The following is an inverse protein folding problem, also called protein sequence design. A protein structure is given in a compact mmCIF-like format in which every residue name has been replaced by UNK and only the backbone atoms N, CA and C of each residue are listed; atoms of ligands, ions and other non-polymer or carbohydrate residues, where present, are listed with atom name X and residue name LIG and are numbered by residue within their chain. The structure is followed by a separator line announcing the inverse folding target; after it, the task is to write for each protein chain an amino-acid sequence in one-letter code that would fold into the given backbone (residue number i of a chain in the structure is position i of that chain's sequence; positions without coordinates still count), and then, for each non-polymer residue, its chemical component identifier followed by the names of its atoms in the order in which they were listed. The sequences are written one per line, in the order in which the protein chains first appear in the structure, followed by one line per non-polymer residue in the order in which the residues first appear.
data_IF_761497861617
#
_entry.id   IF_761497861617
#
_cell.length_a   1.000
_cell.length_b   1.000
_cell.length_c   1.000
_cell.angle_alpha   90.00
_cell.angle_beta   90.00
_cell.angle_gamma   90.00
#
_symmetry.space_group_name_H-M   'P 1'
#
loop_
_entity.id
_entity.type
_entity.pdbx_description
1 polymer ?
#
# COMPACT_ATOMS: atom_id res chain seq x y z
N UNK A 1 -10.65 34.58 -39.10
CA UNK A 1 -9.78 33.06 -39.00
C UNK A 1 -10.64 32.06 -38.00
N UNK A 2 -11.11 31.29 -38.60
CA UNK A 2 -12.07 30.33 -37.78
C UNK A 2 -11.40 29.01 -37.42
N UNK A 3 -10.92 28.63 -35.88
CA UNK A 3 -9.94 27.26 -35.43
C UNK A 3 -10.88 25.77 -36.08
N UNK A 4 -10.07 25.09 -36.38
CA UNK A 4 -10.76 24.07 -37.03
C UNK A 4 -11.73 22.81 -35.65
N UNK A 5 -12.66 22.63 -36.09
CA UNK A 5 -13.29 21.05 -34.94
C UNK A 5 -12.60 20.40 -34.91
N UNK A 6 -12.57 19.89 -33.29
CA UNK A 6 -11.70 18.40 -33.26
C UNK A 6 -12.54 17.46 -33.54
N UNK A 7 -11.46 16.29 -33.62
CA UNK A 7 -12.53 15.09 -34.26
C UNK A 7 -13.10 14.43 -32.78
N UNK A 8 -14.27 14.23 -33.67
CA UNK A 8 -15.18 13.52 -32.79
C UNK A 8 -14.78 11.52 -32.94
N UNK A 9 -14.07 11.39 -31.75
CA UNK A 9 -13.34 9.88 -31.30
C UNK A 9 -14.89 9.03 -30.58
N UNK A 10 -15.76 8.32 -31.75
CA UNK A 10 -16.92 7.84 -31.09
C UNK A 10 -15.93 6.69 -30.58
N UNK A 11 -16.24 5.60 -29.77
CA UNK A 11 -16.05 4.60 -29.21
C UNK A 11 -16.61 3.42 -30.28
N UNK A 12 -15.96 2.08 -30.07
CA UNK A 12 -16.05 1.28 -31.06
C UNK A 12 -17.37 0.44 -30.74
N UNK A 13 -18.44 0.15 -31.60
CA UNK A 13 -19.42 -0.45 -31.16
C UNK A 13 -19.26 -2.02 -30.65
N UNK A 14 -20.06 -2.68 -29.95
CA UNK A 14 -19.51 -3.92 -29.00
C UNK A 14 -19.66 -4.71 -30.03
N UNK A 15 -18.90 -6.06 -30.50
CA UNK A 15 -19.40 -7.37 -31.05
C UNK A 15 -19.28 -8.50 -30.06
N UNK A 16 -20.22 -9.28 -30.14
CA UNK A 16 -20.14 -10.20 -29.16
C UNK A 16 -19.64 -11.44 -29.95
N UNK A 17 -18.21 -12.22 -29.03
CA UNK A 17 -17.18 -13.51 -29.12
C UNK A 17 -18.25 -14.37 -28.66
N UNK A 18 -18.02 -15.60 -29.74
CA UNK A 18 -18.39 -16.81 -29.95
C UNK A 18 -17.25 -17.55 -29.06
N UNK A 19 -17.96 -18.55 -28.05
CA UNK A 19 -16.89 -19.20 -27.04
C UNK A 19 -15.94 -20.43 -27.92
N UNK A 20 -14.85 -20.52 -27.88
CA UNK A 20 -14.01 -21.82 -28.40
C UNK A 20 -14.13 -22.89 -27.41
N UNK A 21 -14.64 -23.94 -28.13
CA UNK A 21 -14.28 -25.29 -27.54
C UNK A 21 -13.23 -26.07 -27.16
N UNK A 22 -13.05 -26.65 -25.82
CA UNK A 22 -11.78 -26.91 -25.15
C UNK A 22 -11.63 -28.28 -25.50
N UNK A 23 -10.17 -28.58 -25.87
CA UNK A 23 -9.93 -29.86 -26.39
C UNK A 23 -9.31 -30.95 -25.20
N UNK A 24 -9.85 -32.07 -25.06
CA UNK A 24 -9.89 -33.41 -24.59
C UNK A 24 -8.17 -33.42 -24.21
N UNK A 25 -8.01 -33.57 -23.00
CA UNK A 25 -6.54 -34.56 -23.14
C UNK A 25 -6.92 -35.73 -22.82
N UNK A 26 -6.56 -36.71 -23.27
CA UNK A 26 -6.82 -38.63 -22.52
C UNK A 26 -5.12 -38.51 -20.97
N UNK A 27 -5.61 -39.30 -20.48
CA UNK A 27 -4.70 -39.24 -19.49
C UNK A 27 -4.64 -41.01 -19.25
N UNK A 28 -3.99 -42.06 -19.43
CA UNK A 28 -4.14 -43.41 -19.15
C UNK A 28 -3.73 -43.96 -17.77
N UNK A 29 -4.84 -44.67 -17.10
CA UNK A 29 -4.68 -45.02 -15.92
C UNK A 29 -3.56 -46.24 -15.49
N UNK A 30 -3.11 -46.35 -14.24
CA UNK A 30 -2.16 -47.56 -13.95
C UNK A 30 -2.62 -47.81 -12.27
N UNK A 31 -3.27 -48.82 -12.10
CA UNK A 31 -3.09 -49.07 -10.64
C UNK A 31 -2.35 -49.40 -9.76
N UNK A 32 -2.38 -49.45 -8.16
CA UNK A 32 -0.70 -49.24 -7.34
C UNK A 32 -0.37 -50.47 -6.61
N UNK A 33 0.33 -50.14 -6.30
CA UNK A 33 1.34 -51.25 -5.46
C UNK A 33 1.39 -50.41 -3.65
N UNK A 34 1.31 -51.39 -2.94
CA UNK A 34 0.84 -51.61 -1.55
C UNK A 34 2.38 -50.86 -0.51
N UNK A 35 2.55 -50.11 0.35
CA UNK A 35 3.47 -50.23 1.65
C UNK A 35 3.17 -49.02 2.32
N UNK A 36 2.72 -49.88 3.51
CA UNK A 36 2.18 -49.32 4.84
C UNK A 36 3.34 -48.75 5.58
N UNK A 37 2.87 -47.39 5.94
CA UNK A 37 3.36 -47.07 7.90
C UNK A 37 2.62 -45.68 8.24
N UNK A 38 2.68 -46.03 9.21
CA UNK A 38 2.57 -44.93 10.38
C UNK A 38 1.48 -42.91 10.50
N UNK A 39 0.43 -43.33 11.17
CA UNK A 39 -0.79 -42.19 11.48
C UNK A 39 -0.39 -41.34 12.62
N UNK A 40 -0.82 -40.14 11.87
CA UNK A 40 -0.72 -38.55 12.64
C UNK A 40 -2.13 -38.35 12.50
N UNK A 41 -2.59 -37.13 13.29
CA UNK A 41 -4.09 -37.14 13.30
C UNK A 41 -4.26 -35.70 12.67
N UNK A 42 -5.26 -36.22 11.62
CA UNK A 42 -5.42 -35.19 10.91
C UNK A 42 -6.48 -33.94 11.66
N UNK A 43 -6.32 -32.59 11.40
CA UNK A 43 -7.02 -31.91 11.41
C UNK A 43 -7.78 -31.62 10.17
N UNK A 44 -8.81 -31.77 10.22
CA UNK A 44 -10.10 -31.33 9.19
C UNK A 44 -10.25 -29.69 8.60
N UNK A 45 -9.07 -29.42 7.76
CA UNK A 45 -9.49 -27.86 7.02
C UNK A 45 -10.60 -28.27 6.23
N UNK A 46 -11.75 -27.50 5.92
CA UNK A 46 -12.40 -27.67 4.89
C UNK A 46 -12.41 -26.77 4.04
N UNK A 47 -11.71 -27.52 2.64
CA UNK A 47 -11.20 -27.03 1.64
C UNK A 47 -12.49 -25.81 1.20
N UNK A 48 -12.34 -24.19 1.25
CA UNK A 48 -12.66 -23.64 0.43
C UNK A 48 -12.34 -23.61 -0.74
N UNK A 49 -13.21 -24.03 -1.48
CA UNK A 49 -12.87 -24.13 -3.12
C UNK A 49 -12.53 -22.64 -3.48
N UNK A 50 -11.08 -22.09 -3.30
CA UNK A 50 -10.84 -20.89 -4.24
C UNK A 50 -11.00 -20.88 -5.77
N UNK A 51 -11.94 -20.93 -6.16
CA UNK A 51 -12.42 -20.13 -8.09
C UNK A 51 -11.09 -19.17 -8.46
N UNK A 52 -10.37 -20.19 -9.12
CA UNK A 52 -9.28 -19.43 -10.38
C UNK A 52 -10.26 -18.75 -11.12
N UNK A 53 -10.04 -17.61 -11.42
CA UNK A 53 -10.91 -17.20 -12.72
C UNK A 53 -11.46 -15.67 -12.01
N UNK A 54 -10.50 -14.71 -11.89
CA UNK A 54 -11.49 -12.89 -11.78
C UNK A 54 -12.04 -12.66 -12.88
N UNK A 55 -13.21 -13.37 -13.11
CA UNK A 55 -13.98 -12.20 -14.70
C UNK A 55 -14.23 -10.87 -13.41
N UNK A 56 -14.10 -9.86 -14.59
CA UNK A 56 -14.09 -8.74 -14.38
C UNK A 56 -16.11 -8.60 -13.84
N UNK A 57 -16.68 -8.09 -12.97
CA UNK A 57 -18.49 -8.24 -12.80
C UNK A 57 -18.62 -6.90 -13.55
N UNK A 58 -19.30 -7.32 -14.66
CA UNK A 58 -19.74 -5.85 -15.21
C UNK A 58 -20.71 -4.95 -14.61
N UNK A 59 -20.95 -4.98 -13.80
CA UNK A 59 -21.81 -3.67 -13.04
C UNK A 59 -20.53 -3.01 -11.95
N UNK A 60 -19.57 -3.25 -11.61
CA UNK A 60 -18.51 -2.70 -11.28
C UNK A 60 -17.63 -1.55 -12.39
N UNK A 61 -17.53 -1.86 -13.99
CA UNK A 61 -17.09 -1.72 -14.69
C UNK A 61 -18.28 -0.64 -14.87
N UNK A 62 -19.59 -0.87 -15.22
CA UNK A 62 -20.59 0.05 -15.81
C UNK A 62 -20.73 0.90 -14.42
N UNK A 63 -20.73 0.91 -12.99
CA UNK A 63 -20.72 1.54 -12.39
C UNK A 63 -19.68 2.94 -12.32
N UNK A 64 -18.31 2.84 -12.36
CA UNK A 64 -17.67 3.79 -12.46
C UNK A 64 -17.80 4.19 -13.66
N UNK A 65 -18.13 3.83 -14.94
CA UNK A 65 -18.68 4.60 -16.05
C UNK A 65 -19.27 5.68 -15.78
N UNK A 66 -20.29 4.95 -15.24
CA UNK A 66 -21.75 5.70 -15.16
C UNK A 66 -21.23 6.87 -14.52
N UNK A 67 -21.06 6.80 -12.73
CA UNK A 67 -19.77 7.81 -11.89
C UNK A 67 -19.33 8.96 -12.87
N UNK A 68 -18.33 8.91 -13.97
CA UNK A 68 -17.76 9.79 -14.84
C UNK A 68 -18.43 9.83 -15.48
N UNK A 69 -19.49 9.56 -16.65
CA UNK A 69 -20.37 9.85 -17.52
C UNK A 69 -21.42 10.97 -16.97
N UNK A 70 -22.19 10.70 -15.99
CA UNK A 70 -23.16 11.28 -15.28
C UNK A 70 -22.77 12.81 -15.53
N UNK A 71 -22.04 13.43 -15.25
CA UNK A 71 -21.50 14.53 -15.60
C UNK A 71 -20.61 15.31 -16.75
N UNK A 72 -20.49 14.23 -17.42
CA UNK A 72 -19.35 14.26 -18.55
C UNK A 72 -17.46 14.46 -18.17
N UNK A 73 -17.16 13.83 -17.78
CA UNK A 73 -16.21 14.07 -16.81
C UNK A 73 -15.35 12.89 -17.29
N UNK A 74 -13.49 13.71 -17.28
CA UNK A 74 -12.23 12.93 -17.72
C UNK A 74 -11.93 12.27 -16.72
N UNK A 75 -10.98 11.61 -16.51
CA UNK A 75 -9.75 10.93 -15.78
C UNK A 75 -8.71 11.93 -15.88
N UNK A 76 -8.03 12.48 -14.53
CA UNK A 76 -7.24 13.72 -14.39
C UNK A 76 -5.95 13.24 -14.29
N UNK A 77 -5.43 13.42 -15.86
CA UNK A 77 -3.59 12.78 -15.23
C UNK A 77 -2.57 13.22 -14.46
N UNK A 78 -3.56 14.58 -14.06
CA UNK A 78 -2.49 15.58 -13.26
C UNK A 78 -2.78 14.99 -11.46
N UNK A 79 -3.87 14.54 -11.17
CA UNK A 79 -4.25 14.01 -9.99
C UNK A 79 -3.84 12.65 -9.96
N UNK A 80 -3.02 11.60 -11.21
CA UNK A 80 -2.76 10.56 -11.08
C UNK A 80 -3.92 9.27 -10.70
N UNK A 81 -5.33 9.60 -11.47
CA UNK A 81 -6.51 8.89 -11.29
C UNK A 81 -6.58 7.56 -11.94
N UNK A 82 -6.63 6.57 -11.78
CA UNK A 82 -6.57 5.65 -12.21
C UNK A 82 -7.98 4.40 -10.94
N UNK A 83 -8.99 4.97 -11.78
CA UNK A 83 -10.18 3.71 -11.12
C UNK A 83 -10.37 2.31 -11.15
N UNK A 84 -10.17 1.46 -10.18
CA UNK A 84 -10.71 0.06 -9.94
C UNK A 84 -11.55 -0.20 -11.02
N UNK A 85 -11.88 -1.10 -11.81
CA UNK A 85 -13.05 -1.75 -12.78
C UNK A 85 -13.76 -3.21 -12.09
N UNK A 86 -12.34 -3.55 -11.29
CA UNK A 86 -13.02 -5.23 -10.54
C UNK A 86 -13.06 -5.15 -8.91
N UNK A 87 -14.28 -5.36 -8.47
CA UNK A 87 -14.67 -5.77 -6.73
C UNK A 87 -14.27 -6.69 -6.51
N UNK A 88 -13.47 -7.29 -6.77
CA UNK A 88 -12.69 -8.62 -6.44
C UNK A 88 -11.06 -8.59 -5.68
N UNK A 89 -10.67 -7.07 -6.47
CA UNK A 89 -9.72 -6.76 -6.17
C UNK A 89 -9.92 -5.55 -5.11
N UNK A 90 -10.45 -4.76 -4.93
CA UNK A 90 -11.00 -4.33 -3.45
C UNK A 90 -11.67 -5.12 -2.33
N UNK A 91 -12.28 -6.70 -2.51
CA UNK A 91 -12.59 -7.55 -1.39
C UNK A 91 -11.11 -7.79 -1.09
N UNK A 92 -10.52 -8.25 -1.92
CA UNK A 92 -8.84 -9.03 -1.72
C UNK A 92 -7.83 -7.77 -0.74
N UNK A 93 -8.21 -6.68 -1.30
CA UNK A 93 -7.36 -4.94 -0.76
C UNK A 93 -8.38 -5.09 0.87
N UNK A 94 -9.57 -5.50 1.02
CA UNK A 94 -10.12 -5.41 2.57
C UNK A 94 -9.79 -6.27 3.11
N UNK A 95 -9.75 -7.50 2.28
CA UNK A 95 -9.26 -9.08 3.05
C UNK A 95 -7.87 -9.15 3.78
N UNK A 96 -7.10 -8.37 2.66
CA UNK A 96 -5.29 -8.64 3.45
C UNK A 96 -5.09 -7.49 4.38
N UNK A 97 -6.05 -6.44 4.79
CA UNK A 97 -6.01 -5.66 6.03
C UNK A 97 -6.96 -6.30 6.67
N UNK A 98 -7.47 -7.64 6.55
CA UNK A 98 -8.63 -7.86 7.74
C UNK A 98 -9.88 -7.14 8.63
N UNK A 99 -9.97 -6.41 7.31
CA UNK A 99 -11.22 -5.80 8.09
C UNK A 99 -12.27 -6.28 8.51
N UNK A 100 -12.83 -5.99 9.38
CA UNK A 100 -13.67 -6.21 10.24
C UNK A 100 -14.92 -5.52 10.60
N UNK A 101 -16.54 -6.04 11.10
CA UNK A 101 -17.44 -5.37 11.19
C UNK A 101 -16.78 -4.12 12.79
N UNK A 102 -17.32 -3.23 12.37
CA UNK A 102 -17.06 -1.91 14.04
C UNK A 102 -15.14 -1.50 13.50
N UNK A 103 -14.29 -1.56 12.54
CA UNK A 103 -13.11 -1.42 12.54
C UNK A 103 -13.37 0.56 11.94
N UNK A 104 -12.46 1.41 12.30
CA UNK A 104 -12.16 2.30 11.47
C UNK A 104 -11.15 2.05 10.36
N UNK A 105 -11.40 2.81 9.54
CA UNK A 105 -10.83 2.61 8.27
C UNK A 105 -10.43 4.16 7.38
N UNK A 106 -9.16 4.56 7.57
CA UNK A 106 -8.82 5.14 6.42
C UNK A 106 -8.65 5.01 5.38
N UNK A 107 -9.65 5.83 4.15
CA UNK A 107 -9.43 5.72 2.57
C UNK A 107 -8.79 6.63 1.94
N UNK A 108 -7.46 6.34 1.69
CA UNK A 108 -7.29 7.46 0.56
C UNK A 108 -7.59 7.58 -0.71
N UNK A 109 -8.02 8.88 -1.24
CA UNK A 109 -8.61 8.49 -3.06
C UNK A 109 -9.71 8.12 -2.96
N UNK A 110 -10.80 7.74 -2.61
CA UNK A 110 -11.85 6.84 -2.48
C UNK A 110 -12.37 6.93 -3.94
N UNK A 111 -11.72 8.05 -4.74
CA UNK A 111 -12.15 8.14 -6.39
C UNK A 111 -14.22 7.96 -6.52
N UNK A 112 -14.06 7.01 -7.39
CA UNK A 112 -16.01 6.59 -7.44
C UNK A 112 -16.96 5.84 -6.16
N UNK A 113 -15.82 5.73 -5.40
CA UNK A 113 -16.20 4.84 -4.25
C UNK A 113 -16.41 3.23 -4.23
N UNK A 114 -15.44 2.93 -5.30
CA UNK A 114 -16.06 1.26 -5.41
C UNK A 114 -14.96 0.14 -3.83
N UNK A 115 -13.65 1.17 -3.26
CA UNK A 115 -13.39 0.60 -2.36
C UNK A 115 -13.71 0.91 -1.34
N UNK A 116 -14.45 2.11 -0.97
CA UNK A 116 -15.67 2.33 0.39
C UNK A 116 -16.77 1.63 0.16
N UNK A 117 -17.16 1.17 -0.96
CA UNK A 117 -18.59 -0.19 -0.84
C UNK A 117 -18.22 -0.98 -0.24
N UNK A 118 -17.07 -1.63 -0.88
CA UNK A 118 -16.55 -2.79 0.18
C UNK A 118 -16.14 -2.77 1.34
N UNK A 119 -15.81 -1.83 1.74
CA UNK A 119 -15.22 -1.49 3.35
C UNK A 119 -16.72 -1.49 4.23
N UNK A 120 -17.45 -0.34 4.12
CA UNK A 120 -18.77 0.16 4.36
C UNK A 120 -19.82 -1.28 4.10
N UNK A 121 -19.79 -2.43 3.48
CA UNK A 121 -20.46 -3.57 3.34
C UNK A 121 -19.97 -4.68 4.62
N UNK A 122 -18.22 -4.94 4.49
CA UNK A 122 -17.96 -5.29 5.55
C UNK A 122 -18.17 -4.77 7.41
N UNK A 123 -18.90 -3.79 7.51
CA UNK A 123 -19.64 -3.05 8.43
C UNK A 123 -18.61 -2.13 8.94
N UNK A 124 -17.11 -1.53 8.22
CA UNK A 124 -16.85 -0.31 8.92
C UNK A 124 -17.02 0.88 9.03
N UNK A 125 -15.72 2.04 9.65
CA UNK A 125 -16.64 3.26 9.74
C UNK A 125 -15.39 3.45 8.74
N UNK A 126 -15.97 4.95 7.82
CA UNK A 126 -14.57 4.70 6.85
C UNK A 126 -14.60 6.13 6.73
N UNK A 127 -13.36 6.58 7.04
CA UNK A 127 -12.83 8.13 6.66
C UNK A 127 -12.27 8.15 5.31
N UNK A 128 -12.59 8.65 3.98
CA UNK A 128 -12.31 8.56 3.06
C UNK A 128 -11.44 10.39 2.60
N UNK A 129 -10.42 10.34 2.25
CA UNK A 129 -9.79 11.56 2.12
C UNK A 129 -9.70 11.87 0.49
N UNK A 130 -10.73 12.56 0.30
CA UNK A 130 -10.82 13.05 -0.83
C UNK A 130 -10.33 14.56 -1.84
N UNK A 131 -8.64 15.00 -2.48
CA UNK A 131 -8.20 16.00 -3.12
C UNK A 131 -9.34 16.57 -4.20
N UNK A 132 -9.70 15.56 -4.93
CA UNK A 132 -10.71 16.30 -6.09
C UNK A 132 -12.25 16.55 -5.68
N UNK A 133 -12.51 17.39 -5.08
CA UNK A 133 -13.62 18.46 -4.83
C UNK A 133 -15.15 17.33 -5.53
N UNK A 134 -14.81 17.39 -6.60
CA UNK A 134 -15.71 16.39 -7.06
C UNK A 134 -16.26 15.02 -6.76
N UNK A 135 -14.89 14.38 -6.45
CA UNK A 135 -15.01 13.71 -6.08
C UNK A 135 -15.49 12.85 -4.91
N UNK A 136 -15.18 13.63 -4.15
CA UNK A 136 -15.46 13.88 -2.61
C UNK A 136 -16.67 14.00 -2.43
N UNK A 137 -17.45 14.92 -3.38
CA UNK A 137 -18.76 14.97 -3.35
C UNK A 137 -19.84 13.85 -3.66
N UNK A 138 -19.64 13.60 -5.17
CA UNK A 138 -19.71 11.85 -5.60
C UNK A 138 -19.96 11.19 -4.76
N UNK A 139 -18.77 10.52 -4.01
CA UNK A 139 -18.55 9.63 -2.80
C UNK A 139 -19.54 9.87 -2.04
N UNK A 140 -19.45 11.41 -1.08
CA UNK A 140 -20.71 11.64 -0.26
C UNK A 140 -22.23 11.40 -0.59
N UNK A 141 -22.65 12.03 -1.77
CA UNK A 141 -24.11 11.51 -2.28
C UNK A 141 -24.26 10.38 -2.56
N UNK A 142 -23.58 9.89 -3.15
CA UNK A 142 -23.25 8.05 -3.32
C UNK A 142 -23.64 7.12 -1.80
N UNK A 143 -23.16 7.76 -0.71
CA UNK A 143 -23.06 7.11 0.40
C UNK A 143 -23.85 7.75 1.72
N UNK A 144 -25.01 8.84 1.08
CA UNK A 144 -25.81 9.82 2.11
C UNK A 144 -26.52 8.77 3.02
N UNK A 145 -27.11 7.44 2.50
CA UNK A 145 -27.77 6.73 2.90
C UNK A 145 -27.51 5.89 4.30
N UNK A 146 -26.26 5.95 4.72
CA UNK A 146 -25.24 5.23 5.52
C UNK A 146 -24.59 6.32 6.66
N UNK A 147 -24.46 6.49 8.19
CA UNK A 147 -23.53 7.00 9.08
C UNK A 147 -21.98 6.64 9.12
N UNK A 148 -21.83 5.64 8.13
CA UNK A 148 -20.76 4.53 8.38
C UNK A 148 -19.52 5.39 7.33
N UNK A 149 -19.65 6.45 6.76
CA UNK A 149 -18.78 7.00 5.69
C UNK A 149 -18.72 9.07 6.47
N UNK A 150 -17.48 9.06 6.39
CA UNK A 150 -17.01 10.57 6.32
C UNK A 150 -16.10 10.88 5.14
N UNK A 151 -16.28 12.02 4.77
CA UNK A 151 -15.56 12.58 3.67
C UNK A 151 -14.77 14.05 3.63
N UNK A 152 -13.54 13.67 3.75
CA UNK A 152 -12.74 14.86 3.97
C UNK A 152 -12.13 15.53 2.57
N UNK A 153 -12.66 16.40 2.09
CA UNK A 153 -12.20 17.26 0.63
C UNK A 153 -11.34 18.20 0.84
N UNK A 154 -9.86 17.27 0.73
CA UNK A 154 -8.13 17.85 1.08
C UNK A 154 -7.43 17.03 0.49
N UNK A 155 -6.10 17.30 0.89
CA UNK A 155 -5.13 17.34 -0.07
C UNK A 155 -4.47 16.23 0.90
N UNK A 156 -4.29 14.82 1.03
CA UNK A 156 -4.03 14.02 1.86
C UNK A 156 -2.36 14.35 2.71
N UNK A 157 -1.65 14.80 1.45
CA UNK A 157 -0.30 15.43 1.90
C UNK A 157 -0.04 16.61 2.66
N UNK A 158 -1.50 17.41 2.50
CA UNK A 158 -0.99 18.64 3.88
C UNK A 158 -2.20 18.75 5.01
N UNK A 159 -3.09 17.50 5.07
CA UNK A 159 -4.42 17.13 6.53
C UNK A 159 -3.31 17.11 7.06
N UNK A 160 -3.93 17.37 8.56
CA UNK A 160 -3.59 17.48 9.77
C UNK A 160 -4.69 15.88 10.46
N UNK A 161 -3.66 14.46 9.47
CA UNK A 161 -4.57 13.19 9.85
C UNK A 161 -4.62 12.72 11.15
N UNK A 162 -3.76 13.19 11.98
CA UNK A 162 -3.95 12.75 13.39
C UNK A 162 -5.28 13.65 14.05
N UNK A 163 -5.19 14.75 13.56
CA UNK A 163 -6.27 15.60 14.56
C UNK A 163 -7.66 14.94 13.92
N UNK A 164 -7.79 14.47 12.67
CA UNK A 164 -9.04 14.20 12.28
C UNK A 164 -9.40 13.10 12.61
N UNK A 165 -8.09 11.76 12.70
CA UNK A 165 -8.42 10.41 13.54
C UNK A 165 -8.82 10.62 14.65
N UNK A 166 -8.07 11.65 15.66
CA UNK A 166 -8.15 11.65 17.28
C UNK A 166 -9.78 12.01 17.31
N UNK A 167 -10.51 13.19 16.40
CA UNK A 167 -11.43 13.56 16.51
C UNK A 167 -12.67 12.62 16.38
N UNK A 168 -12.45 11.69 15.05
CA UNK A 168 -13.41 10.10 14.78
C UNK A 168 -12.86 9.52 16.08
N UNK A 169 -11.70 8.64 16.20
CA UNK A 169 -12.12 7.82 16.90
C UNK A 169 -13.13 8.48 18.89
N UNK A 170 -12.71 9.22 18.66
CA UNK A 170 -13.37 9.85 20.16
C UNK A 170 -14.74 10.29 19.97
N UNK A 171 -15.69 10.09 18.76
CA UNK A 171 -16.76 10.19 18.84
C UNK A 171 -17.68 8.58 18.57
N UNK A 172 -16.54 7.83 18.33
CA UNK A 172 -16.83 6.49 18.34
C UNK A 172 -16.78 5.84 19.56
N UNK A 173 -15.75 6.07 20.47
CA UNK A 173 -15.71 5.92 21.57
C UNK A 173 -16.37 5.80 22.65
N UNK A 174 -17.29 7.51 22.25
CA UNK A 174 -18.71 7.61 22.98
C UNK A 174 -19.87 6.64 23.07
N UNK A 175 -19.77 6.36 21.91
CA UNK A 175 -20.74 4.72 21.77
C UNK A 175 -20.54 3.44 21.77
N UNK A 176 -19.68 3.03 23.15
CA UNK A 176 -19.93 1.85 23.87
C UNK A 176 -18.36 0.70 23.38
N UNK A 177 -17.81 1.47 22.59
CA UNK A 177 -16.48 0.33 22.14
C UNK A 177 -14.89 0.76 22.08
N UNK A 178 -14.32 -0.35 22.78
CA UNK A 178 -13.22 -0.30 23.57
C UNK A 178 -12.47 0.33 22.15
N UNK A 179 -11.48 1.14 22.46
CA UNK A 179 -10.45 1.57 21.15
C UNK A 179 -9.25 0.93 20.50
N UNK A 180 -9.73 0.11 19.82
CA UNK A 180 -8.80 -0.48 18.55
C UNK A 180 -8.14 0.59 17.78
N UNK A 181 -7.05 0.06 16.91
CA UNK A 181 -6.11 1.06 16.21
C UNK A 181 -7.13 0.87 14.80
N UNK A 182 -7.13 2.38 14.31
CA UNK A 182 -7.56 1.89 12.95
C UNK A 182 -6.96 1.26 11.77
N UNK A 183 -7.08 1.16 10.73
CA UNK A 183 -6.73 0.97 9.72
C UNK A 183 -6.47 1.50 8.33
N UNK A 184 -5.87 1.46 7.61
CA UNK A 184 -5.67 1.93 6.36
C UNK A 184 -5.70 1.18 4.84
N UNK A 185 -6.80 1.83 4.27
CA UNK A 185 -6.83 0.42 3.09
C UNK A 185 -7.30 1.54 1.75
N UNK A 186 -5.92 1.67 1.05
CA UNK A 186 -6.31 2.44 -0.18
C UNK A 186 -5.91 1.97 -1.40
N UNK A 187 -6.53 2.18 -2.72
CA UNK A 187 -5.93 2.46 -3.94
C UNK A 187 -5.20 4.00 -4.35
N UNK A 188 -4.02 4.34 -4.14
CA UNK A 188 -3.62 5.55 -3.83
C UNK A 188 -3.03 5.77 -5.50
N UNK A 189 -3.09 7.28 -5.57
CA UNK A 189 -2.27 7.78 -6.92
C UNK A 189 -0.94 7.67 -6.80
N UNK A 190 -0.32 6.72 -7.75
CA UNK A 190 1.03 6.58 -7.79
C UNK A 190 1.93 7.56 -7.17
N UNK A 191 1.47 8.87 -8.30
CA UNK A 191 2.52 10.01 -7.93
C UNK A 191 2.65 10.38 -6.72
N UNK A 192 2.14 10.02 -5.67
CA UNK A 192 2.13 10.82 -4.81
C UNK A 192 2.58 9.34 -3.13
N UNK A 193 2.73 8.30 -3.40
CA UNK A 193 2.61 7.01 -3.02
C UNK A 193 4.05 7.07 -1.67
N UNK A 194 4.81 8.08 -2.63
CA UNK A 194 6.28 7.65 -0.82
C UNK A 194 5.57 9.03 0.12
N UNK A 195 5.15 9.71 -0.54
CA UNK A 195 4.43 10.93 0.95
C UNK A 195 3.96 10.34 1.39
N UNK A 196 2.52 9.84 0.99
CA UNK A 196 1.71 8.94 1.43
C UNK A 196 2.15 8.06 2.84
N UNK A 197 3.24 6.92 2.25
CA UNK A 197 4.03 6.11 3.07
C UNK A 197 4.93 6.82 4.62
N UNK A 198 5.46 7.92 4.07
CA UNK A 198 5.90 8.90 4.97
C UNK A 198 5.23 9.37 6.02
N UNK A 199 3.50 9.71 5.74
CA UNK A 199 3.28 10.52 6.68
C UNK A 199 2.43 9.56 7.25
N UNK A 200 2.43 8.13 7.11
CA UNK A 200 1.17 6.76 7.36
C UNK A 200 2.32 6.57 8.67
N UNK A 201 3.13 5.84 8.50
CA UNK A 201 4.48 4.76 9.17
C UNK A 201 4.06 5.38 10.21
N UNK A 202 4.72 6.48 10.39
CA UNK A 202 4.89 6.66 11.70
C UNK A 202 4.10 7.09 13.12
N UNK A 203 2.90 6.63 12.16
CA UNK A 203 1.34 6.82 12.74
C UNK A 203 0.77 5.64 13.84
N UNK A 204 1.95 4.54 14.00
CA UNK A 204 1.86 2.85 14.45
C UNK A 204 0.80 3.24 15.89
N UNK A 205 0.74 4.24 16.82
CA UNK A 205 -0.05 4.76 17.57
C UNK A 205 -1.60 5.15 17.32
N UNK A 206 -2.27 5.29 16.07
CA UNK A 206 -3.11 5.20 15.44
C UNK A 206 -3.77 4.70 14.20
N UNK A 207 -3.04 3.97 13.78
CA UNK A 207 -2.74 2.83 12.74
C UNK A 207 -1.93 1.59 13.33
N UNK A 208 -2.79 0.36 13.38
CA UNK A 208 -2.42 -0.71 13.77
C UNK A 208 -1.66 -1.39 11.98
N UNK A 209 -2.25 -1.11 11.32
CA UNK A 209 -1.82 -1.70 9.75
C UNK A 209 -2.31 -0.86 8.63
N UNK A 210 -1.62 -0.49 7.46
CA UNK A 210 -1.67 -0.09 6.40
C UNK A 210 -1.62 -1.02 5.37
N UNK A 211 -2.38 -1.09 4.35
CA UNK A 211 -2.58 -1.47 3.18
C UNK A 211 -2.51 -0.78 1.46
N UNK A 212 -2.01 -1.00 0.79
CA UNK A 212 -1.83 0.04 0.09
C UNK A 212 -2.01 -0.78 -1.52
N UNK A 213 -2.61 -0.43 -2.28
CA UNK A 213 -2.34 -0.66 -3.83
C UNK A 213 -1.02 0.13 -4.32
N UNK A 214 0.02 -0.27 -5.02
CA UNK A 214 0.87 0.79 -5.20
C UNK A 214 1.24 0.10 -6.92
N UNK A 215 2.47 1.03 -7.13
CA UNK A 215 3.03 0.72 -8.66
C UNK A 215 3.45 -0.34 -7.91
N UNK A 216 3.73 -1.90 -8.68
CA UNK A 216 4.74 -2.79 -8.34
C UNK A 216 5.95 -3.37 -8.30
N UNK A 217 6.57 -1.86 -9.05
CA UNK A 217 8.08 -1.93 -9.04
C UNK A 217 8.46 -1.00 -7.21
N UNK A 218 7.32 -0.17 -7.12
CA UNK A 218 7.63 0.65 -5.63
C UNK A 218 7.06 -0.54 -4.84
N UNK A 219 6.06 -1.60 -4.88
CA UNK A 219 5.70 -2.20 -3.77
C UNK A 219 7.04 -3.11 -3.73
N UNK A 220 7.74 -3.96 -5.26
CA UNK A 220 8.78 -4.79 -4.57
C UNK A 220 10.11 -4.03 -4.00
N UNK A 221 9.93 -2.91 -4.38
CA UNK A 221 11.14 -2.05 -3.79
C UNK A 221 11.27 -1.74 -2.17
N UNK A 222 9.78 -1.76 -1.78
CA UNK A 222 9.41 -1.54 -0.55
C UNK A 222 9.59 -2.41 0.45
N UNK A 223 8.98 -3.21 0.01
CA UNK A 223 9.17 -4.83 0.79
C UNK A 223 10.74 -5.70 0.77
N UNK A 224 11.48 -5.22 -0.41
CA UNK A 224 12.96 -5.58 -0.23
C UNK A 224 13.57 -5.57 0.83
N UNK A 225 13.55 -6.61 1.56
CA UNK A 225 14.67 -6.66 2.49
C UNK A 225 16.18 -6.84 2.84
N UNK A 226 16.59 -7.47 1.83
CA UNK A 226 17.73 -8.23 1.52
C UNK A 226 18.62 -7.08 1.46
N UNK A 227 19.53 -7.35 2.23
CA UNK A 227 21.01 -6.54 2.45
C UNK A 227 22.19 -6.84 1.30
N UNK A 228 22.30 -5.35 0.57
CA UNK A 228 23.59 -6.07 -0.72
C UNK A 228 23.04 -5.93 -1.92
N UNK A 229 21.41 -5.58 -2.10
CA UNK A 229 21.05 -5.41 -3.33
C UNK A 229 21.02 -4.16 -3.68
N UNK A 230 21.67 -3.59 -5.15
CA UNK A 230 22.21 -2.39 -5.37
C UNK A 230 21.13 -1.10 -5.38
N UNK A 231 19.57 -1.97 -5.17
CA UNK A 231 19.12 -1.10 -5.13
C UNK A 231 18.32 -0.48 -3.40
N UNK A 232 19.05 -0.88 -2.86
CA UNK A 232 18.18 -0.08 -1.17
C UNK A 232 18.41 1.22 -1.11
N UNK A 233 17.54 1.63 -0.40
CA UNK A 233 17.39 3.56 -0.65
C UNK A 233 16.94 4.09 0.54
N UNK A 234 17.18 5.09 1.41
CA UNK A 234 16.68 5.82 2.60
C UNK A 234 14.92 5.25 2.80
N UNK A 235 14.18 5.12 1.75
CA UNK A 235 12.82 4.47 2.39
C UNK A 235 13.05 2.99 2.89
N UNK A 236 13.78 2.83 2.29
CA UNK A 236 13.88 0.89 3.09
C UNK A 236 14.03 1.04 4.45
N UNK A 237 15.13 1.85 4.46
CA UNK A 237 15.61 2.16 6.28
C UNK A 237 14.27 2.63 6.93
N UNK A 238 13.30 3.75 5.66
CA UNK A 238 12.42 4.16 6.82
C UNK A 238 10.85 3.17 6.85
N UNK A 239 10.79 2.50 5.78
CA UNK A 239 9.61 1.68 5.89
C UNK A 239 9.84 0.52 7.21
N UNK A 240 11.17 -0.01 7.07
CA UNK A 240 11.55 -1.46 8.48
C UNK A 240 11.57 -0.89 9.96
N UNK A 241 11.94 0.85 9.76
CA UNK A 241 11.88 1.19 11.25
C UNK A 241 10.53 0.92 11.90
N UNK A 242 9.71 1.51 11.15
CA UNK A 242 7.95 1.87 11.36
C UNK A 242 7.56 0.43 11.38
N UNK A 243 7.54 0.03 10.25
CA UNK A 243 7.00 -1.30 10.08
C UNK A 243 7.26 -2.71 9.51
N UNK A 244 6.44 -3.63 9.54
CA UNK A 244 7.06 -4.97 8.89
C UNK A 244 6.32 -5.32 7.50
N UNK A 245 7.12 -4.64 6.49
CA UNK A 245 6.19 -5.02 4.87
C UNK A 245 6.23 -6.37 4.29
N UNK A 246 5.33 -6.39 3.79
CA UNK A 246 4.62 -7.97 3.46
C UNK A 246 4.03 -7.09 1.80
N UNK A 247 4.64 -8.15 0.65
CA UNK A 247 4.00 -8.23 -0.60
C UNK A 247 2.75 -9.32 -0.51
N UNK A 248 1.64 -8.76 -0.71
CA UNK A 248 0.63 -9.93 -0.52
C UNK A 248 0.20 -10.56 -2.05
N UNK A 249 -0.25 -9.43 -2.91
CA UNK A 249 -0.13 -10.16 -4.75
C UNK A 249 -0.20 -8.93 -5.52
N UNK A 250 -0.13 -9.37 -6.59
CA UNK A 250 0.24 -8.23 -7.95
C UNK A 250 -1.09 -8.41 -8.45
N UNK A 251 -1.56 -7.09 -8.70
CA UNK A 251 -2.54 -7.08 -9.59
C UNK A 251 -2.62 -6.14 -11.01
N UNK A 252 -2.75 -6.84 -12.02
CA UNK A 252 -2.89 -6.75 -13.83
C UNK A 252 -3.16 -4.97 -13.86
N UNK A 253 -2.59 -4.18 -14.52
CA UNK A 253 -3.39 -2.63 -15.16
C UNK A 253 -3.89 -2.84 -15.54
N UNK A 254 -4.88 -4.03 -16.29
CA UNK A 254 -6.29 -3.91 -16.98
C UNK A 254 -7.14 -4.42 -16.31
N UNK A 255 -7.17 -4.14 -14.87
CA UNK A 255 -8.35 -3.68 -13.87
C UNK A 255 -8.08 -2.45 -13.78
N UNK A 256 -7.81 -1.37 -14.42
CA UNK A 256 -8.05 0.19 -14.34
C UNK A 256 -8.29 0.66 -15.20
N UNK A 257 -8.85 2.16 -15.22
CA UNK A 257 -9.14 2.65 -16.16
C UNK A 257 -8.83 4.31 -15.47
N UNK A 258 -8.29 5.03 -16.54
CA UNK A 258 -7.83 4.56 -17.28
C UNK A 258 -6.06 3.79 -17.23
N UNK A 259 -6.05 2.91 -18.05
CA UNK A 259 -5.39 2.08 -18.00
C UNK A 259 -3.79 2.78 -17.46
N UNK A 260 -2.76 2.32 -16.65
CA UNK A 260 -1.85 2.35 -16.13
C UNK A 260 -0.84 1.95 -16.85
N UNK A 261 0.23 2.50 -17.05
CA UNK A 261 1.88 2.09 -17.89
C UNK A 261 2.25 1.19 -17.03
N UNK A 262 1.68 0.46 -16.19
CA UNK A 262 3.00 -0.39 -15.18
C UNK A 262 1.76 -0.98 -14.52
N UNK A 263 1.91 -2.14 -14.08
CA UNK A 263 1.18 -2.83 -13.36
C UNK A 263 1.14 -2.59 -11.61
N UNK A 264 0.34 -3.54 -11.20
CA UNK A 264 -0.01 -2.75 -9.57
C UNK A 264 0.61 -3.96 -8.66
N UNK A 265 0.35 -3.57 -7.15
CA UNK A 265 0.46 -4.62 -6.39
C UNK A 265 0.14 -4.11 -5.56
N UNK A 266 -0.35 -5.15 -4.52
CA UNK A 266 -0.82 -4.62 -3.15
C UNK A 266 0.31 -5.17 -1.94
N UNK A 267 0.58 -4.37 -1.30
CA UNK A 267 2.00 -4.20 0.22
C UNK A 267 0.96 -3.85 1.57
N UNK A 268 0.77 -5.03 2.03
CA UNK A 268 0.68 -4.53 3.91
C UNK A 268 2.33 -3.81 4.46
N UNK A 269 1.67 -2.93 5.84
CA UNK A 269 2.60 -2.62 6.63
C UNK A 269 1.90 -2.94 7.49
N UNK A 270 2.45 -3.60 8.80
CA UNK A 270 2.02 -3.95 10.32
C UNK A 270 2.94 -2.34 10.94
N UNK A 271 2.50 -1.24 11.37
CA UNK A 271 2.94 -0.63 12.05
C UNK A 271 3.38 -0.93 13.39
N UNK A 272 4.68 -0.79 13.80
CA UNK A 272 5.16 -0.56 15.21
C UNK A 272 4.64 -0.08 16.05
N UNK A 273 4.40 -0.16 17.54
CA UNK A 273 4.44 0.95 18.07
C UNK A 273 5.15 1.88 18.84
N UNK A 274 5.75 3.04 19.18
CA UNK A 274 6.64 3.58 19.81
C UNK A 274 7.73 3.04 20.87
N UNK A 275 7.35 1.72 21.65
CA UNK A 275 8.07 0.95 22.26
C UNK A 275 8.63 0.23 21.87
N UNK A 276 8.37 -0.08 20.42
CA UNK A 276 8.84 -1.43 19.11
C UNK A 276 9.82 -0.39 18.10
N UNK A 277 10.13 0.69 18.54
CA UNK A 277 11.08 1.08 17.49
C UNK A 277 12.37 0.72 17.84
N UNK A 278 13.26 0.85 17.08
CA UNK A 278 14.55 0.55 16.45
C UNK A 278 15.03 1.48 18.06
N UNK A 279 16.26 0.96 18.81
CA UNK A 279 16.57 1.57 20.04
C UNK A 279 17.48 2.68 19.52
N UNK A 280 17.58 4.53 19.00
CA UNK A 280 17.86 5.36 18.77
C UNK A 280 18.18 6.55 19.79
N UNK A 281 19.49 7.18 19.49
CA UNK A 281 18.97 8.48 20.52
C UNK A 281 18.37 9.44 20.48
N UNK A 282 18.17 9.83 19.17
CA UNK A 282 17.13 10.46 18.25
C UNK A 282 16.60 9.98 17.07
N UNK A 283 15.27 9.68 17.08
CA UNK A 283 14.66 9.43 15.35
C UNK A 283 15.39 10.37 14.50
N UNK A 284 15.27 11.56 14.82
CA UNK A 284 15.73 12.80 13.78
C UNK A 284 16.58 12.65 13.11
N UNK A 285 18.10 12.76 14.60
CA UNK A 285 19.62 12.34 13.57
C UNK A 285 19.74 11.33 13.23
N UNK A 286 18.89 10.37 13.76
CA UNK A 286 19.03 8.74 13.09
C UNK A 286 18.73 8.34 11.57
N UNK A 287 17.36 9.10 11.02
CA UNK A 287 16.88 9.90 9.65
C UNK A 287 18.17 10.55 8.76
N UNK A 288 18.26 11.66 9.81
CA UNK A 288 19.15 12.74 8.77
C UNK A 288 20.49 12.10 8.50
N UNK A 289 20.96 11.10 9.67
CA UNK A 289 22.52 10.29 9.28
C UNK A 289 22.31 9.31 8.10
N UNK A 290 20.89 8.69 8.20
CA UNK A 290 20.55 7.52 6.73
C UNK A 290 20.31 8.17 5.88
N UNK A 291 19.63 9.49 5.40
CA UNK A 291 19.48 10.34 4.22
C UNK A 291 21.08 10.90 3.78
N UNK A 292 21.86 11.02 4.89
CA UNK A 292 23.14 11.47 4.51
C UNK A 292 24.29 9.99 3.34
N UNK A 293 23.97 8.99 4.29
CA UNK A 293 24.97 7.85 4.25
C UNK A 293 24.25 7.82 2.48
N UNK A 294 23.20 7.87 1.82
CA UNK A 294 23.00 7.78 0.58
C UNK A 294 23.08 8.88 -0.25
N UNK A 295 23.78 10.07 0.47
CA UNK A 295 24.01 11.39 -0.67
C UNK A 295 25.49 11.22 -1.18
N UNK A 296 24.64 10.25 -2.29
CA UNK A 296 26.22 10.01 -3.94
C UNK A 296 26.07 8.65 -3.74
N UNK A 297 26.12 8.90 -5.07
CA UNK A 297 25.82 7.00 -5.48
C UNK A 297 27.53 6.51 -5.11
N UNK A 298 27.62 5.25 -5.17
CA UNK A 298 28.56 4.26 -4.57
C UNK A 298 29.99 5.01 -3.58
N UNK A 299 29.08 5.62 -3.20
CA UNK A 299 29.84 6.58 -2.09
C UNK A 299 30.03 5.56 -0.92
N UNK A 300 31.42 5.24 -0.08
CA UNK A 300 31.71 4.45 0.95
C UNK A 300 30.82 5.38 2.69
N UNK A 301 30.68 4.60 3.35
CA UNK A 301 29.48 5.61 4.44
C UNK A 301 31.21 6.51 5.30
N UNK A 302 32.38 6.00 5.12
CA UNK A 302 33.26 7.08 5.75
C UNK A 302 33.89 8.27 5.02
N UNK A 303 32.59 7.80 3.72
CA UNK A 303 32.66 9.36 2.92
C UNK A 303 31.78 10.22 2.82
N UNK A 304 30.39 9.49 2.97
CA UNK A 304 28.94 10.23 3.38
C UNK A 304 28.99 10.85 4.14
N UNK A 305 29.47 10.21 5.38
CA UNK A 305 29.27 10.75 6.93
C UNK A 305 30.22 11.81 7.83
N UNK A 306 31.28 12.75 6.77
CA UNK A 306 32.11 12.89 7.11
C UNK A 306 32.19 14.69 7.93
N UNK A 307 30.32 14.78 7.34
CA UNK A 307 29.62 16.07 8.32
C UNK A 307 29.01 15.49 10.04
N UNK A 308 29.42 14.49 10.13
CA UNK A 308 28.70 13.80 11.40
C UNK A 308 29.65 13.37 12.10
N UNK A 309 30.57 12.83 11.71
CA UNK A 309 32.17 12.31 12.43
C UNK A 309 33.22 11.92 11.71
N UNK A 310 34.31 12.36 12.22
CA UNK A 310 35.63 11.98 11.66
C UNK A 310 35.72 10.30 11.05
N UNK A 311 36.18 10.69 9.52
CA UNK A 311 36.40 9.73 8.82
C UNK A 311 36.82 7.86 9.83
N UNK A 312 38.10 8.40 10.63
CA UNK A 312 38.50 7.22 11.58
C UNK A 312 38.09 7.18 12.52
N UNK A 313 36.71 7.97 13.29
CA UNK A 313 35.80 7.37 14.23
C UNK A 313 34.22 6.44 13.60
N UNK A 314 34.56 7.03 12.75
CA UNK A 314 33.23 5.89 11.39
C UNK A 314 33.69 5.01 11.05
N UNK A 315 35.04 4.74 10.61
CA UNK A 315 35.78 3.50 10.09
C UNK A 315 36.24 2.34 11.32
N UNK A 316 36.36 3.24 12.39
CA UNK A 316 36.22 2.10 14.03
C UNK A 316 34.99 1.76 14.59
N UNK A 317 33.52 2.31 14.35
CA UNK A 317 32.15 2.03 14.08
C UNK A 317 31.74 1.50 13.39
N UNK A 318 32.13 1.04 11.97
CA UNK A 318 32.03 0.24 11.32
C UNK A 318 33.06 -1.05 11.72
N UNK A 319 33.64 -1.36 12.47
CA UNK A 319 34.66 -2.25 12.79
C UNK A 319 33.84 -2.95 13.95
N UNK A 320 33.78 -2.29 14.92
CA UNK A 320 33.03 -2.41 15.97
C UNK A 320 31.32 -2.96 15.89
N UNK A 321 30.78 -2.48 14.85
CA UNK A 321 29.71 -3.48 14.00
C UNK A 321 29.99 -4.28 13.04
N UNK A 322 31.11 -5.24 12.79
CA UNK A 322 31.44 -5.89 12.07
C UNK A 322 31.58 -6.13 10.56
N UNK A 323 31.60 -4.56 10.05
CA UNK A 323 31.47 -4.02 9.31
C UNK A 323 32.76 -4.08 8.12
N UNK A 324 32.74 -3.68 7.20
CA UNK A 324 34.68 -3.24 6.40
C UNK A 324 34.44 -1.98 6.59
N UNK A 325 35.78 -0.93 6.88
CA UNK A 325 35.74 -0.01 6.32
C UNK A 325 35.34 0.89 5.05
N UNK A 326 35.09 -0.05 4.61
CA UNK A 326 34.40 0.31 2.53
C UNK A 326 33.23 -0.13 2.53
N UNK A 327 32.55 -0.55 3.69
CA UNK A 327 31.01 -0.42 3.54
C UNK A 327 30.55 0.49 2.77
N UNK A 328 29.01 0.51 2.12
CA UNK A 328 28.15 1.39 1.68
C UNK A 328 26.86 1.01 2.10
N UNK A 329 25.75 2.41 2.16
CA UNK A 329 24.74 2.47 2.70
C UNK A 329 23.80 0.98 2.52
N UNK A 330 23.63 0.82 0.87
CA UNK A 330 23.17 -0.22 0.45
C UNK A 330 23.30 -1.35 1.16
N UNK A 331 24.81 -1.84 1.99
CA UNK A 331 25.02 -3.39 1.71
C UNK A 331 24.78 -3.65 3.62
N UNK A 332 24.18 -2.25 4.27
CA UNK A 332 23.97 -2.62 5.68
C UNK A 332 22.23 -2.66 5.99
N UNK A 333 21.88 -3.68 6.90
CA UNK A 333 20.67 -3.94 7.68
C UNK A 333 20.22 -2.65 8.07
N UNK A 334 19.18 -2.66 8.79
CA UNK A 334 18.12 -1.61 9.96
C UNK A 334 19.17 -1.63 10.84
N UNK A 335 19.32 -2.99 11.70
CA UNK A 335 20.07 -2.81 12.78
C UNK A 335 21.44 -2.53 12.48
N UNK A 336 22.30 -2.78 11.41
CA UNK A 336 23.44 -1.88 10.86
C UNK A 336 23.56 -0.26 11.21
N UNK A 337 22.69 -0.12 10.91
CA UNK A 337 22.43 1.61 10.72
C UNK A 337 21.86 1.82 12.33
N UNK A 338 21.22 1.28 13.21
CA UNK A 338 21.15 2.08 14.27
C UNK A 338 22.43 1.35 14.95
N UNK A 339 23.24 0.39 15.16
CA UNK A 339 24.55 0.34 16.18
C UNK A 339 25.26 1.63 15.73
N UNK A 340 25.47 1.89 14.03
CA UNK A 340 26.23 2.51 13.19
C UNK A 340 25.78 3.97 14.00
N UNK A 341 24.40 4.31 13.95
CA UNK A 341 24.08 5.35 14.46
C UNK A 341 24.77 5.66 16.23
N UNK A 342 23.93 4.78 17.10
CA UNK A 342 24.10 5.01 18.63
C UNK A 342 26.01 5.09 18.83
N UNK A 343 27.23 4.96 17.92
CA UNK A 343 28.38 4.62 17.62
C UNK A 343 28.91 6.43 17.60
N UNK A 344 28.39 6.89 16.36
CA UNK A 344 28.70 7.29 15.65
C UNK A 344 28.17 9.40 16.11
N UNK A 345 26.97 9.21 16.71
CA UNK A 345 26.27 10.45 17.29
C UNK A 345 26.51 10.36 18.54
N UNK A 346 27.15 11.00 19.11
CA UNK A 346 27.36 11.21 20.73
C UNK A 346 26.38 12.15 20.74
N UNK A 347 25.38 12.09 21.92
CA UNK A 347 24.58 12.37 22.89
C UNK A 347 24.97 14.30 22.37
#
# INVERSE_FOLDING_TARGET
MAAPPLPNLFLPPISPTNSPQSPKFCFPATTPTVGARRATPFVSCSAATVRKGGRVNPDDYHSTLRALNSKGRMPRKSLGQHYMLNSSINEQLAAAANVKEGDVVLEIGPGTGSLTSVLIDLGATVLAVEKDSYMAALVDERFAGTNRLKVLNEDFTKCHMSSHMSSLLKSIELSDSKSQPAKVVSNIPFNISTDIIKLLLPMGDIFSEVVLLLQEETALRLVDSSSGTSEKRPINVFVNFYSDPEFKFKVPRTNFFPQPNVDAAVVSFKLKQAADYPAVSSIKSFFSMVNSAFNGKRKMLRKSLQHISTALEIERALEDCSLPATSRPEELSLDDFVRLHNLIVKQ
#
